data_IF_767767053064
#
_entry.id   IF_767767053064
#
_cell.length_a   1.000
_cell.length_b   1.000
_cell.length_c   1.000
_cell.angle_alpha   90.00
_cell.angle_beta   90.00
_cell.angle_gamma   90.00
#
_symmetry.space_group_name_H-M   'P 1'
#
loop_
_entity.id
_entity.type
_entity.pdbx_description
1 polymer ?
#
# COMPACT_ATOMS: atom_id res chain seq x y z
N UNK A 1 11.77 21.38 6.69
CA UNK A 1 11.64 20.06 6.30
C UNK A 1 13.25 19.23 6.59
N UNK A 2 12.67 17.53 7.52
CA UNK A 2 14.45 17.64 8.11
C UNK A 2 14.81 16.46 7.05
N UNK A 3 16.36 16.66 6.56
CA UNK A 3 16.95 16.28 5.46
C UNK A 3 17.08 14.72 6.31
N UNK A 4 17.23 13.36 5.28
CA UNK A 4 17.35 12.28 6.16
C UNK A 4 18.55 12.04 5.66
N UNK A 5 19.80 11.88 6.35
CA UNK A 5 20.88 11.93 5.51
C UNK A 5 21.73 10.48 5.25
N UNK A 6 20.89 9.41 6.07
CA UNK A 6 21.36 7.76 5.73
C UNK A 6 20.12 7.08 4.86
N UNK A 7 19.29 7.49 4.11
CA UNK A 7 17.86 7.49 3.65
C UNK A 7 18.21 6.33 2.35
N UNK A 8 19.25 6.23 2.03
CA UNK A 8 19.71 5.07 1.02
C UNK A 8 20.56 4.10 2.01
N UNK A 9 21.09 4.29 2.56
CA UNK A 9 21.86 3.49 3.44
C UNK A 9 20.86 2.51 3.85
N UNK A 10 19.55 3.00 4.66
CA UNK A 10 18.47 2.61 5.25
C UNK A 10 17.27 1.15 3.98
N UNK A 11 17.61 1.96 3.23
CA UNK A 11 16.71 1.29 2.02
C UNK A 11 17.29 -0.05 1.57
N UNK A 12 18.77 0.33 1.67
CA UNK A 12 20.02 -0.79 1.14
C UNK A 12 19.78 -1.91 2.81
N UNK A 13 19.89 -1.63 3.93
CA UNK A 13 19.70 -2.35 5.13
C UNK A 13 18.77 -3.09 5.34
N UNK A 14 17.45 -2.71 4.94
CA UNK A 14 16.20 -3.16 5.36
C UNK A 14 16.65 -4.15 4.05
N UNK A 15 16.29 -3.88 2.88
CA UNK A 15 16.36 -4.93 1.84
C UNK A 15 17.57 -6.16 1.93
N UNK A 16 18.69 -5.82 2.20
CA UNK A 16 19.60 -6.78 2.78
C UNK A 16 18.93 -7.84 3.57
N UNK A 17 18.42 -7.24 4.92
CA UNK A 17 17.85 -8.39 5.73
C UNK A 17 16.56 -8.78 5.06
N UNK A 18 15.73 -8.35 4.32
CA UNK A 18 14.45 -8.94 3.54
C UNK A 18 15.01 -10.54 2.55
N UNK A 19 16.29 -10.42 2.28
CA UNK A 19 16.96 -10.94 1.21
C UNK A 19 17.87 -12.27 2.00
N UNK A 20 18.52 -11.46 2.89
CA UNK A 20 19.32 -12.65 3.88
C UNK A 20 18.17 -13.61 4.60
N UNK A 21 16.79 -13.22 4.57
CA UNK A 21 15.65 -13.66 5.56
C UNK A 21 14.88 -15.07 4.49
N UNK A 22 15.58 -14.80 3.30
CA UNK A 22 14.91 -15.98 2.43
C UNK A 22 15.58 -17.27 2.40
N UNK A 23 17.41 -17.15 3.13
CA UNK A 23 17.76 -18.68 3.44
C UNK A 23 16.79 -19.62 4.06
N UNK A 24 16.82 -20.82 3.91
CA UNK A 24 16.93 -22.13 4.73
C UNK A 24 18.28 -22.67 5.12
N UNK A 25 17.51 -22.78 6.98
CA UNK A 25 18.01 -23.13 7.36
C UNK A 25 18.15 -25.22 7.46
N UNK A 26 19.73 -25.69 7.18
CA UNK A 26 19.34 -27.01 7.74
C UNK A 26 19.64 -28.22 6.06
N UNK A 27 19.12 -27.48 4.96
CA UNK A 27 19.53 -28.37 3.52
C UNK A 27 20.46 -27.64 2.50
N UNK A 28 20.54 -28.40 1.79
CA UNK A 28 21.88 -27.98 0.80
C UNK A 28 20.79 -26.32 0.22
N UNK A 29 20.87 -25.33 0.29
CA UNK A 29 20.60 -24.15 -0.57
C UNK A 29 21.38 -23.57 -1.55
N UNK A 30 20.53 -23.63 -2.60
CA UNK A 30 20.85 -23.08 -4.08
C UNK A 30 21.23 -21.22 -4.38
N UNK A 31 21.28 -20.84 -3.69
CA UNK A 31 20.95 -19.07 -3.09
C UNK A 31 19.70 -18.79 -4.74
N UNK A 32 19.28 -19.26 -4.64
CA UNK A 32 17.96 -18.91 -5.98
C UNK A 32 16.63 -17.80 -5.28
N UNK A 33 16.85 -16.77 -4.43
CA UNK A 33 16.06 -15.72 -3.85
C UNK A 33 15.01 -15.59 -4.62
N UNK A 34 14.18 -14.86 -4.11
CA UNK A 34 12.79 -14.19 -4.74
C UNK A 34 13.10 -12.88 -4.73
N UNK A 35 12.64 -12.33 -5.85
CA UNK A 35 12.96 -10.61 -6.14
C UNK A 35 12.60 -10.25 -5.12
N UNK A 36 13.28 -8.48 -4.41
CA UNK A 36 13.20 -7.54 -3.40
C UNK A 36 12.54 -6.82 -4.08
N UNK A 37 11.32 -5.76 -3.75
CA UNK A 37 11.65 -4.27 -4.16
C UNK A 37 11.46 -3.43 -2.75
N UNK A 38 12.17 -2.85 -2.99
CA UNK A 38 12.05 -1.32 -1.88
C UNK A 38 11.43 -0.31 -2.47
N UNK A 39 10.38 -0.14 -1.74
CA UNK A 39 8.96 1.00 -2.32
C UNK A 39 9.68 2.09 -0.71
N UNK A 40 9.98 3.21 -1.04
CA UNK A 40 10.06 4.15 -0.24
C UNK A 40 9.51 5.52 -0.90
N UNK A 41 8.10 5.88 0.26
CA UNK A 41 7.59 6.67 0.16
C UNK A 41 8.13 8.04 1.05
N UNK A 42 8.33 9.20 0.79
CA UNK A 42 9.07 10.44 1.40
C UNK A 42 8.21 12.02 1.10
N UNK A 43 8.29 12.55 2.04
CA UNK A 43 8.10 13.73 0.98
C UNK A 43 8.93 15.23 1.34
N UNK A 44 10.05 14.53 1.45
CA UNK A 44 11.66 15.62 1.22
C UNK A 44 11.87 14.83 -0.27
N UNK A 45 12.69 16.05 -0.32
CA UNK A 45 13.19 15.80 -2.09
C UNK A 45 15.17 15.06 -1.49
N UNK A 46 15.53 14.01 -2.41
CA UNK A 46 17.20 13.77 -2.02
C UNK A 46 17.91 13.47 -3.03
N UNK A 47 19.28 13.91 -2.63
CA UNK A 47 20.17 14.15 -3.61
C UNK A 47 20.28 15.23 -4.26
N UNK A 48 21.57 15.84 -4.83
CA UNK A 48 22.13 17.38 -5.47
C UNK A 48 21.08 17.46 -6.57
N UNK A 49 20.52 16.73 -7.35
CA UNK A 49 19.62 16.96 -8.89
C UNK A 49 18.40 17.30 -7.89
N UNK A 50 18.26 18.67 -8.66
CA UNK A 50 16.74 19.46 -8.49
C UNK A 50 15.96 18.95 -9.29
N UNK A 51 16.26 18.57 -10.84
CA UNK A 51 15.65 17.89 -11.36
C UNK A 51 14.64 16.55 -11.54
N UNK A 52 14.71 15.81 -10.40
CA UNK A 52 13.71 14.45 -10.06
C UNK A 52 12.61 14.13 -10.51
N UNK A 53 12.28 13.35 -11.02
CA UNK A 53 11.03 13.10 -11.37
C UNK A 53 10.20 12.24 -10.02
N UNK A 54 8.52 12.23 -9.63
CA UNK A 54 8.01 11.96 -8.58
C UNK A 54 8.29 10.25 -8.32
N UNK A 55 8.76 9.90 -9.18
CA UNK A 55 9.05 8.76 -9.05
C UNK A 55 10.92 8.45 -9.47
N UNK A 56 11.59 7.49 -8.55
CA UNK A 56 13.10 7.58 -9.17
C UNK A 56 12.88 5.90 -9.01
N UNK A 57 13.70 5.45 -9.75
CA UNK A 57 13.99 3.83 -10.09
C UNK A 57 15.44 3.53 -9.56
N UNK A 58 15.95 2.85 -8.94
CA UNK A 58 17.24 1.89 -9.09
C UNK A 58 17.43 0.76 -9.47
N UNK A 59 18.52 0.67 -10.06
CA UNK A 59 18.97 -1.01 -10.31
C UNK A 59 20.30 -1.31 -10.16
N UNK A 60 20.80 -2.90 -9.76
CA UNK A 60 22.40 -3.37 -10.04
C UNK A 60 22.68 -3.26 -11.00
N UNK A 61 23.88 -2.22 -11.87
CA UNK A 61 23.90 -2.64 -13.30
C UNK A 61 25.41 -2.69 -13.66
N UNK A 62 26.07 -3.32 -14.51
CA UNK A 62 27.36 -3.13 -14.88
C UNK A 62 28.04 -1.59 -15.31
N UNK A 63 28.95 -1.25 -14.67
CA UNK A 63 29.19 0.01 -14.99
C UNK A 63 29.66 0.26 -16.53
N UNK A 64 30.15 -0.72 -17.09
CA UNK A 64 30.52 -0.23 -18.72
C UNK A 64 29.89 -0.80 -19.55
N UNK A 65 28.70 -1.27 -19.57
CA UNK A 65 27.76 -2.16 -20.83
C UNK A 65 26.69 -1.24 -20.24
N UNK A 66 26.49 -1.11 -18.64
CA UNK A 66 24.89 -0.71 -18.04
C UNK A 66 23.46 -1.75 -18.40
N UNK A 67 24.52 -3.06 -18.31
CA UNK A 67 23.97 -4.36 -18.62
C UNK A 67 22.99 -4.92 -17.00
N UNK A 68 21.65 -5.02 -17.02
CA UNK A 68 21.23 -5.00 -15.73
C UNK A 68 21.73 -6.36 -14.89
N UNK A 69 22.69 -6.42 -13.86
CA UNK A 69 23.32 -7.81 -13.30
C UNK A 69 22.43 -8.48 -12.92
N UNK A 70 20.80 -7.74 -12.31
CA UNK A 70 19.93 -8.72 -11.51
C UNK A 70 18.49 -8.44 -11.71
N UNK A 71 17.59 -8.93 -11.93
CA UNK A 71 16.21 -8.32 -12.02
C UNK A 71 15.83 -8.40 -10.55
N UNK A 72 16.26 -9.12 -9.64
CA UNK A 72 15.81 -9.25 -8.23
C UNK A 72 15.96 -8.73 -7.46
N UNK A 73 16.68 -7.09 -7.54
CA UNK A 73 16.64 -5.93 -6.23
C UNK A 73 16.43 -5.15 -7.38
N UNK A 74 15.03 -4.45 -6.94
CA UNK A 74 15.21 -2.91 -7.41
C UNK A 74 14.54 -1.84 -5.94
N UNK A 75 14.89 -0.45 -6.66
CA UNK A 75 14.84 0.37 -5.61
C UNK A 75 13.52 1.42 -6.41
N UNK A 76 12.60 1.64 -5.56
CA UNK A 76 11.41 2.70 -6.03
C UNK A 76 11.35 3.63 -4.88
N UNK A 77 11.96 4.97 -5.57
CA UNK A 77 11.89 6.21 -4.29
C UNK A 77 10.42 6.85 -4.84
N UNK A 78 9.55 7.37 -4.12
CA UNK A 78 8.48 8.10 -4.80
C UNK A 78 8.62 9.79 -3.53
N UNK A 79 9.00 10.94 -4.28
CA UNK A 79 8.91 11.96 -3.56
C UNK A 79 7.76 12.91 -3.63
N UNK A 80 6.64 12.30 -2.85
CA UNK A 80 5.25 12.57 -2.63
C UNK A 80 5.08 13.97 -2.44
N UNK A 81 5.93 14.66 -1.77
CA UNK A 81 6.24 16.23 -1.90
C UNK A 81 5.87 16.73 -3.23
N UNK A 82 6.45 15.78 -4.20
CA UNK A 82 6.46 16.91 -5.49
C UNK A 82 5.44 16.36 -6.63
N UNK A 83 4.46 15.95 -6.10
CA UNK A 83 3.07 15.26 -6.81
C UNK A 83 2.34 16.36 -6.29
N UNK A 84 1.43 17.56 -8.00
CA UNK A 84 0.76 18.65 -7.45
C UNK A 84 -0.07 18.63 -8.33
N UNK A 85 -0.57 17.69 -8.45
CA UNK A 85 -2.09 17.71 -9.76
C UNK A 85 -3.03 17.94 -8.48
N UNK A 86 -4.16 18.43 -9.28
CA UNK A 86 -5.95 18.81 -8.44
C UNK A 86 -6.29 17.21 -8.69
N UNK A 87 -7.35 17.45 -7.89
CA UNK A 87 -8.53 15.95 -7.97
C UNK A 87 -9.12 16.16 -9.68
N UNK A 88 -9.43 17.48 -10.73
CA UNK A 88 -9.74 16.94 -11.45
C UNK A 88 -8.38 16.79 -13.06
N UNK A 89 -7.67 16.54 -12.39
CA UNK A 89 -6.44 16.04 -13.03
C UNK A 89 -5.71 14.63 -12.53
N UNK A 90 -6.21 13.93 -11.54
CA UNK A 90 -6.47 12.31 -11.39
C UNK A 90 -6.96 11.51 -12.34
N UNK A 91 -6.16 11.20 -12.99
CA UNK A 91 -6.44 10.20 -15.03
C UNK A 91 -5.70 9.04 -14.23
N UNK A 92 -4.94 8.61 -13.48
CA UNK A 92 -4.88 7.26 -13.09
C UNK A 92 -4.90 7.20 -11.42
N UNK A 93 -5.06 5.47 -11.05
CA UNK A 93 -5.36 4.73 -9.68
C UNK A 93 -4.08 4.96 -9.17
N UNK A 94 -2.78 5.13 -9.63
CA UNK A 94 -1.35 5.89 -9.22
C UNK A 94 -1.24 7.20 -8.56
N UNK A 95 -1.95 8.41 -9.61
CA UNK A 95 -2.39 9.84 -9.11
C UNK A 95 -3.31 9.69 -8.08
N UNK A 96 -4.26 9.22 -8.21
CA UNK A 96 -5.45 9.06 -6.59
C UNK A 96 -4.51 8.60 -5.88
N UNK A 97 -4.01 7.78 -5.79
CA UNK A 97 -3.12 7.27 -4.09
C UNK A 97 -2.28 8.11 -3.89
N UNK A 98 -1.59 8.96 -5.03
CA UNK A 98 -0.52 9.92 -4.94
C UNK A 98 -1.05 11.15 -4.12
N UNK A 99 -2.18 11.50 -4.40
CA UNK A 99 -3.03 12.61 -3.84
C UNK A 99 -3.28 12.05 -2.60
N UNK A 100 -4.47 10.91 -2.34
CA UNK A 100 -4.35 10.54 -1.34
C UNK A 100 -3.33 10.55 0.02
N UNK A 101 -2.24 9.81 -0.27
CA UNK A 101 -0.70 9.92 0.53
C UNK A 101 0.02 11.40 1.14
N UNK A 102 -0.17 12.35 -0.69
CA UNK A 102 0.05 13.38 -0.10
C UNK A 102 -0.85 14.49 0.90
N UNK A 103 -2.29 14.59 1.26
CA UNK A 103 -2.99 14.80 1.32
C UNK A 103 -3.69 14.24 2.42
N UNK A 104 -3.08 12.94 3.07
CA UNK A 104 -4.09 12.12 4.22
C UNK A 104 -4.29 13.07 5.67
N UNK A 105 -3.15 13.90 5.82
CA UNK A 105 -3.79 15.05 6.77
C UNK A 105 -4.97 15.88 7.14
N UNK A 106 -4.99 16.17 5.73
CA UNK A 106 -6.50 16.66 5.42
C UNK A 106 -7.56 16.25 4.65
N UNK A 107 -7.65 14.73 4.83
CA UNK A 107 -8.50 14.27 4.17
C UNK A 107 -9.42 14.02 5.26
N UNK A 108 -10.62 14.73 5.38
CA UNK A 108 -11.75 14.49 6.31
C UNK A 108 -12.57 14.45 6.25
N UNK A 109 -12.79 15.09 5.15
CA UNK A 109 -13.63 15.08 3.79
C UNK A 109 -13.54 14.44 2.48
N UNK A 110 -14.24 13.46 1.75
CA UNK A 110 -13.76 12.77 0.57
C UNK A 110 -13.67 12.79 -0.30
N UNK A 111 -12.69 13.45 -1.29
CA UNK A 111 -12.43 14.38 -2.53
C UNK A 111 -13.86 13.21 -3.41
N UNK A 112 -15.00 13.52 -4.52
CA UNK A 112 -15.56 13.23 -5.12
C UNK A 112 -14.96 12.00 -6.41
N UNK A 113 -13.94 13.15 -6.67
CA UNK A 113 -12.79 12.06 -7.48
C UNK A 113 -12.42 10.10 -6.67
N UNK A 114 -12.51 10.77 -5.34
CA UNK A 114 -11.73 9.32 -4.71
C UNK A 114 -12.98 8.33 -4.25
N UNK A 115 -13.80 7.91 -4.64
CA UNK A 115 -15.37 7.54 -4.20
C UNK A 115 -15.18 5.74 -4.99
N UNK A 116 -14.21 5.94 -5.34
CA UNK A 116 -14.13 4.31 -5.79
C UNK A 116 -13.68 2.91 -5.08
N UNK A 117 -13.82 1.97 -5.68
CA UNK A 117 -14.31 0.65 -4.48
C UNK A 117 -13.07 0.86 -3.59
N UNK A 118 -11.57 0.77 -3.88
CA UNK A 118 -10.49 0.56 -3.85
C UNK A 118 -10.41 1.49 -1.77
N UNK A 119 -10.46 2.99 -2.36
CA UNK A 119 -10.36 3.74 -1.50
C UNK A 119 -11.63 4.00 -0.46
N UNK A 120 -12.12 2.84 -0.35
CA UNK A 120 -13.58 2.91 0.70
C UNK A 120 -12.72 1.99 1.81
N UNK A 121 -12.07 0.61 1.37
CA UNK A 121 -11.22 0.29 2.50
C UNK A 121 -10.59 1.19 3.00
N UNK A 122 -9.54 1.93 2.50
CA UNK A 122 -8.25 3.01 2.93
C UNK A 122 -9.20 3.77 3.70
N UNK A 123 -10.19 4.82 3.94
CA UNK A 123 -10.91 5.12 4.49
C UNK A 123 -11.69 4.60 5.58
N UNK A 124 -12.55 3.58 5.27
CA UNK A 124 -12.94 2.61 6.91
C UNK A 124 -11.60 2.92 7.50
N UNK A 125 -10.70 2.07 7.12
CA UNK A 125 -8.99 1.59 7.70
C UNK A 125 -8.61 2.76 8.57
N UNK A 126 -8.41 3.79 7.91
CA UNK A 126 -8.30 5.37 8.42
C UNK A 126 -9.34 5.71 9.13
N UNK A 127 -10.53 5.71 9.26
CA UNK A 127 -11.89 6.58 10.15
C UNK A 127 -11.15 5.15 12.08
N UNK A 128 -11.13 4.35 11.73
CA UNK A 128 -11.22 3.13 12.54
C UNK A 128 -9.85 3.22 13.44
N UNK A 129 -8.73 3.76 12.94
CA UNK A 129 -7.41 4.38 13.68
C UNK A 129 -7.60 5.53 14.31
N UNK A 130 -8.28 6.60 13.79
CA UNK A 130 -8.72 7.80 14.14
C UNK A 130 -9.59 8.45 15.04
N UNK A 131 -10.33 6.73 15.21
CA UNK A 131 -11.55 6.45 16.25
C UNK A 131 -10.76 6.32 17.76
N UNK A 132 -11.34 7.39 18.80
CA UNK A 132 -10.99 7.30 20.66
C UNK A 132 -11.47 5.86 20.90
N UNK A 133 -11.00 5.30 21.97
CA UNK A 133 -11.58 3.86 22.63
C UNK A 133 -12.64 3.30 22.68
N UNK A 134 -13.36 4.46 23.05
CA UNK A 134 -15.06 4.40 22.86
C UNK A 134 -15.69 4.02 21.50
N UNK A 135 -15.09 5.02 21.01
CA UNK A 135 -15.81 5.10 19.41
C UNK A 135 -15.27 3.57 18.81
N UNK A 136 -14.16 3.30 18.85
CA UNK A 136 -13.57 1.67 18.54
C UNK A 136 -14.48 0.74 18.86
N UNK A 137 -15.12 1.02 19.91
CA UNK A 137 -15.98 -0.09 20.74
C UNK A 137 -17.87 0.21 19.99
N UNK A 138 -17.62 1.13 19.70
CA UNK A 138 -18.93 1.30 18.95
C UNK A 138 -18.75 1.11 17.24
N UNK A 139 -17.66 1.07 16.81
CA UNK A 139 -17.68 0.49 15.63
C UNK A 139 -17.25 -0.85 15.44
N UNK A 140 -16.47 -1.77 16.36
CA UNK A 140 -16.87 -2.42 16.16
C UNK A 140 -18.11 -3.36 16.59
N UNK A 141 -18.32 -3.07 17.10
CA UNK A 141 -20.13 -3.48 17.69
C UNK A 141 -20.88 -3.58 16.47
N UNK A 142 -21.10 -2.25 15.75
CA UNK A 142 -21.42 -1.69 14.46
C UNK A 142 -21.14 -2.83 13.31
N UNK A 143 -20.31 -3.02 13.13
CA UNK A 143 -19.37 -3.90 12.18
C UNK A 143 -19.74 -5.30 12.43
N UNK A 144 -19.88 -5.72 13.48
CA UNK A 144 -20.86 -7.26 14.35
C UNK A 144 -22.51 -7.33 14.18
N UNK A 145 -22.56 -6.48 14.31
CA UNK A 145 -23.93 -6.88 14.00
C UNK A 145 -24.53 -6.48 12.62
N UNK A 146 -23.76 -5.86 11.87
CA UNK A 146 -24.15 -5.61 10.14
C UNK A 146 -23.53 -7.27 9.28
N UNK A 147 -22.73 -7.82 10.14
CA UNK A 147 -22.34 -9.32 9.84
C UNK A 147 -23.46 -10.33 9.90
N UNK A 148 -24.16 -10.15 11.35
CA UNK A 148 -25.06 -11.21 11.98
C UNK A 148 -26.47 -10.88 11.12
N UNK A 149 -26.67 -9.44 11.03
CA UNK A 149 -27.49 -9.63 9.85
C UNK A 149 -27.59 -9.96 8.57
N UNK A 150 -26.37 -9.48 7.85
CA UNK A 150 -25.81 -10.67 6.72
C UNK A 150 -26.41 -11.94 6.79
N UNK A 151 -25.44 -12.50 7.97
CA UNK A 151 -25.22 -13.85 7.99
C UNK A 151 -27.18 -14.36 8.04
N UNK A 152 -27.87 -13.92 8.95
CA UNK A 152 -29.30 -13.91 9.00
C UNK A 152 -30.38 -13.79 7.73
N UNK A 153 -29.87 -12.95 7.03
CA UNK A 153 -30.46 -13.44 5.35
C UNK A 153 -30.28 -14.29 4.99
N UNK A 154 -28.71 -14.06 4.79
CA UNK A 154 -28.17 -15.55 3.87
C UNK A 154 -29.02 -16.91 4.59
N UNK A 155 -28.65 -17.14 5.97
CA UNK A 155 -29.64 -18.36 6.32
C UNK A 155 -31.17 -18.48 6.02
N UNK A 156 -31.81 -17.11 6.26
CA UNK A 156 -32.77 -17.63 5.41
C UNK A 156 -33.54 -18.02 3.66
N UNK A 157 -32.46 -17.10 3.53
CA UNK A 157 -32.43 -17.63 1.55
C UNK A 157 -32.25 -19.44 1.35
N UNK A 158 -31.06 -19.34 2.26
CA UNK A 158 -30.57 -20.91 2.03
C UNK A 158 -32.10 -22.08 2.38
N UNK A 159 -32.63 -21.64 3.64
CA UNK A 159 -33.59 -22.33 3.79
C UNK A 159 -34.90 -22.50 3.36
N UNK A 160 -35.02 -20.88 2.83
CA UNK A 160 -36.26 -20.76 1.54
C UNK A 160 -35.88 -22.02 0.57
N UNK A 161 -34.66 -22.03 0.12
CA UNK A 161 -34.22 -22.74 -0.90
C UNK A 161 -34.34 -23.93 -0.94
N UNK A 162 -34.11 -24.38 0.23
CA UNK A 162 -34.10 -26.30 0.87
C UNK A 162 -35.69 -26.16 0.71
N UNK A 163 -36.27 -25.64 1.50
CA UNK A 163 -37.56 -26.02 1.36
C UNK A 163 -38.78 -26.05 0.06
N UNK A 164 -38.13 -24.99 -0.50
CA UNK A 164 -38.53 -25.20 -2.48
C UNK A 164 -37.52 -26.27 -2.76
N UNK A 165 -37.05 -26.90 -2.61
CA UNK A 165 -36.66 -28.24 -2.83
C UNK A 165 -37.01 -29.13 -2.41
N UNK A 166 -37.96 -29.32 -1.31
CA UNK A 166 -38.64 -30.37 -0.88
C UNK A 166 -39.47 -30.77 -1.02
N UNK A 167 -40.86 -29.87 -1.01
CA UNK A 167 -42.27 -29.47 -1.44
C UNK A 167 -42.21 -29.39 -2.85
N UNK A 168 -41.41 -29.38 -3.64
CA UNK A 168 -41.53 -29.52 -5.12
C UNK A 168 -41.34 -30.81 -5.79
#
# INVERSE_FOLDING_TARGET
MAYQKHFRERALYYSGMVMHSQGVKGKKWNYNIKGVYFIGLQNFTFGPERGGGLIRRYSIRDDESGELMTDKLRFVFIEIGRFDKRPEELKTNLDKWFYVLKNLHRLLERPTALVDRIFRRFFEAAEVISLTKEEKKQYVSNMINERDTYNQIAYAREFGREEGIKQG
#
